data_IF_581392605146
#
_entry.id   IF_581392605146
#
_cell.length_a   1.000
_cell.length_b   1.000
_cell.length_c   1.000
_cell.angle_alpha   90.00
_cell.angle_beta   90.00
_cell.angle_gamma   90.00
#
_symmetry.space_group_name_H-M   'P 1'
#
loop_
_entity.id
_entity.type
_entity.pdbx_description
1 polymer ?
#
# COMPACT_ATOMS: atom_id res chain seq x y z
N UNK A 1 27.68 66.42 59.36
CA UNK A 1 26.59 65.94 59.22
C UNK A 1 26.48 65.42 58.18
N UNK A 2 25.68 64.00 58.23
CA UNK A 2 25.20 63.30 57.75
C UNK A 2 24.76 63.55 56.24
N UNK A 3 24.96 61.75 55.24
CA UNK A 3 23.94 61.62 54.83
C UNK A 3 24.50 59.96 53.94
N UNK A 4 24.42 59.34 54.17
CA UNK A 4 24.54 57.37 53.58
C UNK A 4 23.13 57.62 52.64
N UNK A 5 23.06 57.27 51.61
CA UNK A 5 22.35 56.65 50.40
C UNK A 5 23.58 55.78 49.40
N UNK A 6 23.04 54.43 49.47
CA UNK A 6 23.12 53.61 48.59
C UNK A 6 22.20 53.29 47.36
N UNK A 7 22.65 52.57 46.33
CA UNK A 7 22.13 51.69 45.43
C UNK A 7 22.83 51.30 44.54
N UNK A 8 22.57 49.59 45.10
CA UNK A 8 21.90 49.01 44.02
C UNK A 8 22.57 48.23 42.68
N UNK A 9 23.66 47.39 42.93
CA UNK A 9 23.81 46.84 41.54
C UNK A 9 22.58 45.08 41.05
N UNK A 10 22.47 45.65 40.04
CA UNK A 10 21.31 44.83 38.87
C UNK A 10 22.17 44.14 38.53
N UNK A 11 22.37 42.76 39.57
CA UNK A 11 22.68 41.39 39.10
C UNK A 11 21.83 40.64 37.57
N UNK A 12 22.05 41.16 36.43
CA UNK A 12 21.03 40.28 35.47
C UNK A 12 21.39 39.04 35.36
N UNK A 13 20.53 38.51 36.01
CA UNK A 13 20.00 36.99 35.74
C UNK A 13 19.96 36.63 34.39
N UNK A 14 20.66 35.91 33.71
CA UNK A 14 20.31 35.84 32.42
C UNK A 14 20.42 33.89 32.53
N UNK A 15 18.85 33.79 32.40
CA UNK A 15 18.56 32.13 32.19
C UNK A 15 19.17 31.69 31.02
N UNK A 16 19.66 30.73 30.74
CA UNK A 16 20.36 30.37 29.52
C UNK A 16 19.28 28.64 29.76
N UNK A 17 17.97 29.17 28.72
CA UNK A 17 16.87 28.29 28.49
C UNK A 17 17.47 27.09 27.84
N UNK A 18 17.59 26.19 28.21
CA UNK A 18 18.83 24.89 27.52
C UNK A 18 17.62 24.61 26.34
N UNK A 19 17.59 25.09 25.21
CA UNK A 19 17.24 24.65 24.44
C UNK A 19 17.42 23.03 23.97
N UNK A 20 17.10 21.83 24.37
CA UNK A 20 17.66 20.90 24.44
C UNK A 20 16.96 20.34 22.86
N UNK A 21 18.27 20.40 21.64
CA UNK A 21 17.80 20.04 20.57
C UNK A 21 17.99 18.95 20.59
N UNK A 22 16.91 18.31 20.50
CA UNK A 22 15.71 16.81 20.09
C UNK A 22 16.93 16.80 18.90
N UNK A 23 17.99 15.98 18.41
CA UNK A 23 18.40 15.69 17.31
C UNK A 23 17.37 14.37 16.84
N UNK A 24 16.21 15.04 16.16
CA UNK A 24 15.61 13.57 15.08
C UNK A 24 16.88 12.66 14.69
N UNK A 25 16.97 11.91 15.47
CA UNK A 25 17.97 10.66 14.92
C UNK A 25 17.26 10.02 13.24
N UNK A 26 18.04 10.39 12.09
CA UNK A 26 18.05 9.71 11.24
C UNK A 26 17.55 8.21 11.23
N UNK A 27 16.04 7.87 10.85
CA UNK A 27 15.23 6.54 10.57
C UNK A 27 16.19 5.74 9.81
N UNK A 28 16.76 4.29 10.62
CA UNK A 28 17.26 3.69 10.10
C UNK A 28 17.02 3.05 8.65
N UNK A 29 17.56 3.34 7.80
CA UNK A 29 17.25 3.00 6.40
C UNK A 29 16.30 1.71 5.95
N UNK A 30 15.50 1.83 5.92
CA UNK A 30 14.69 -0.05 6.07
C UNK A 30 14.97 -0.26 4.52
N UNK A 31 15.30 -1.87 4.28
CA UNK A 31 15.93 -2.18 3.10
C UNK A 31 14.72 -1.79 1.40
N UNK A 32 14.87 -1.65 0.97
CA UNK A 32 14.12 -1.76 -0.58
C UNK A 32 13.35 -2.67 -0.48
N UNK A 33 11.58 -2.98 -0.28
CA UNK A 33 10.92 -3.91 -0.11
C UNK A 33 11.57 -4.58 -2.09
N UNK A 34 11.05 -5.89 -1.80
CA UNK A 34 11.04 -6.82 -3.32
C UNK A 34 10.41 -7.94 -3.00
N UNK A 35 9.30 -8.55 -4.08
CA UNK A 35 8.58 -9.29 -4.30
C UNK A 35 9.84 -10.37 -5.17
N UNK A 36 10.24 -11.05 -4.62
CA UNK A 36 11.19 -11.96 -5.31
C UNK A 36 10.30 -13.22 -6.06
N UNK A 37 9.49 -14.23 -5.67
CA UNK A 37 8.08 -15.14 -6.23
C UNK A 37 7.36 -14.65 -6.10
N UNK A 38 6.56 -15.34 -7.01
CA UNK A 38 4.86 -15.24 -6.78
C UNK A 38 4.32 -16.46 -7.64
N UNK A 39 3.31 -16.79 -7.42
CA UNK A 39 2.66 -17.56 -8.47
C UNK A 39 0.72 -17.30 -8.20
N UNK A 40 0.16 -16.14 -8.82
CA UNK A 40 -1.43 -16.06 -8.32
C UNK A 40 -1.97 -16.29 -9.58
N UNK A 41 -3.32 -16.89 -8.85
CA UNK A 41 -4.37 -17.06 -10.31
C UNK A 41 -5.20 -15.49 -10.34
N UNK A 42 -5.60 -15.36 -11.40
CA UNK A 42 -6.27 -13.92 -11.23
C UNK A 42 -7.72 -14.44 -11.38
N UNK A 43 -8.92 -13.85 -11.25
CA UNK A 43 -10.41 -14.31 -11.36
C UNK A 43 -11.00 -14.96 -12.60
N UNK A 44 -10.13 -15.30 -13.69
CA UNK A 44 -10.12 -16.04 -14.86
C UNK A 44 -9.17 -17.15 -14.74
N UNK A 45 -9.07 -17.40 -13.79
CA UNK A 45 -8.05 -18.94 -13.47
C UNK A 45 -6.63 -18.50 -14.32
N UNK A 46 -6.19 -17.61 -15.03
CA UNK A 46 -4.97 -17.61 -15.67
C UNK A 46 -4.07 -17.48 -14.44
N UNK A 47 -2.85 -17.72 -14.50
CA UNK A 47 -1.57 -17.95 -13.94
C UNK A 47 -0.94 -16.71 -14.13
N UNK A 48 -0.68 -16.13 -13.10
CA UNK A 48 0.52 -14.95 -13.41
C UNK A 48 1.68 -15.40 -12.45
N UNK A 49 3.07 -14.56 -13.03
CA UNK A 49 3.77 -15.36 -12.26
C UNK A 49 5.01 -13.55 -12.80
N UNK A 50 6.39 -13.65 -11.95
CA UNK A 50 6.76 -12.53 -11.54
C UNK A 50 7.92 -12.56 -13.11
N UNK A 51 8.19 -13.55 -13.62
CA UNK A 51 8.94 -13.55 -15.43
C UNK A 51 8.04 -12.56 -16.21
N UNK A 52 6.91 -12.54 -15.78
CA UNK A 52 5.72 -12.10 -17.05
C UNK A 52 5.67 -10.53 -17.09
N UNK A 53 6.21 -10.23 -15.81
CA UNK A 53 6.53 -8.69 -15.30
C UNK A 53 7.99 -8.06 -16.03
N UNK A 54 8.78 -8.67 -16.47
CA UNK A 54 9.90 -8.77 -17.19
C UNK A 54 9.98 -7.78 -18.72
N UNK A 55 8.62 -8.20 -19.12
CA UNK A 55 8.47 -8.02 -20.96
C UNK A 55 7.56 -6.17 -20.24
N UNK A 56 7.24 -5.54 -19.26
CA UNK A 56 7.28 -4.34 -19.38
C UNK A 56 7.66 -3.23 -18.59
N UNK A 57 7.74 -1.63 -18.67
CA UNK A 57 8.77 -0.98 -17.99
C UNK A 57 8.18 -0.83 -16.70
N UNK A 58 7.36 -0.71 -16.77
CA UNK A 58 6.59 -1.07 -14.67
C UNK A 58 5.54 -1.79 -14.28
N UNK A 59 5.06 -2.23 -13.44
CA UNK A 59 4.22 -2.70 -12.82
C UNK A 59 3.11 -1.83 -11.80
N UNK A 60 2.41 -2.08 -12.51
CA UNK A 60 1.09 -1.15 -11.20
C UNK A 60 0.28 -2.21 -10.65
N UNK A 61 0.02 -2.20 -9.57
CA UNK A 61 -0.78 -3.15 -8.32
C UNK A 61 -1.94 -2.17 -7.61
N UNK A 62 -3.17 -2.24 -7.82
CA UNK A 62 -4.44 -1.87 -6.97
C UNK A 62 -5.09 -3.09 -5.74
N UNK A 63 -4.23 -2.38 -4.73
CA UNK A 63 -4.84 -3.87 -3.79
C UNK A 63 -6.67 -2.79 -3.46
N UNK A 64 -7.40 -4.23 -3.35
CA UNK A 64 -8.99 -4.05 -3.60
C UNK A 64 -9.25 -4.68 -2.36
N UNK A 65 -10.90 -4.30 -1.81
CA UNK A 65 -11.51 -4.69 -1.20
C UNK A 65 -13.04 -4.40 -1.87
N UNK A 66 -13.75 -5.45 -1.82
CA UNK A 66 -14.77 -5.76 -2.65
C UNK A 66 -16.06 -5.46 -1.58
N UNK A 67 -16.06 -5.63 -0.41
CA UNK A 67 -16.67 -4.82 0.88
C UNK A 67 -16.33 -3.07 1.31
N UNK A 68 -15.21 -2.93 0.89
CA UNK A 68 -14.59 -1.04 0.81
C UNK A 68 -15.02 -0.17 0.44
N UNK A 69 -15.86 1.22 1.13
CA UNK A 69 -16.60 2.11 0.12
C UNK A 69 -15.22 2.41 -0.48
N UNK A 70 -13.97 2.70 0.19
CA UNK A 70 -13.35 3.65 0.00
C UNK A 70 -12.55 3.28 -1.37
N UNK A 71 -11.91 1.94 -1.47
CA UNK A 71 -11.66 0.73 -2.57
C UNK A 71 -12.21 0.87 -3.86
N UNK A 72 -13.87 0.95 -3.86
CA UNK A 72 -14.82 1.12 -4.42
C UNK A 72 -15.13 2.38 -5.24
N UNK A 73 -14.55 3.92 -4.33
CA UNK A 73 -15.26 4.52 -4.66
C UNK A 73 -13.73 5.20 -5.94
N UNK A 74 -12.54 4.56 -5.79
CA UNK A 74 -11.54 4.63 -6.49
C UNK A 74 -11.64 3.63 -7.98
N UNK A 75 -12.30 3.05 -8.08
CA UNK A 75 -12.35 2.43 -9.44
C UNK A 75 -12.71 3.40 -10.27
N UNK A 76 -13.15 4.46 -10.60
CA UNK A 76 -13.07 5.20 -11.98
C UNK A 76 -11.55 5.84 -11.77
N UNK A 77 -10.99 6.20 -11.09
CA UNK A 77 -9.46 6.86 -11.02
C UNK A 77 -8.38 5.53 -11.61
N UNK A 78 -8.76 3.92 -10.81
CA UNK A 78 -7.76 2.88 -11.24
C UNK A 78 -8.06 3.07 -12.56
N UNK A 79 -9.14 2.59 -13.29
CA UNK A 79 -9.28 2.91 -14.69
C UNK A 79 -8.53 3.92 -15.64
N UNK A 80 -8.58 4.75 -15.15
CA UNK A 80 -8.49 5.78 -15.92
C UNK A 80 -6.96 6.06 -15.86
N UNK A 81 -6.46 5.71 -14.54
CA UNK A 81 -4.60 5.47 -14.93
C UNK A 81 -4.32 4.08 -15.38
N UNK A 82 -5.12 3.00 -15.15
CA UNK A 82 -4.60 2.04 -16.10
C UNK A 82 -4.44 2.13 -17.60
N UNK A 83 -5.99 3.15 -17.88
CA UNK A 83 -5.86 3.20 -19.74
C UNK A 83 -4.79 4.16 -19.85
N UNK A 84 -4.28 5.16 -19.00
CA UNK A 84 -3.50 6.07 -19.32
C UNK A 84 -1.92 5.38 -19.94
N UNK A 85 -1.49 4.71 -18.59
CA UNK A 85 -0.42 3.70 -18.76
C UNK A 85 -0.28 2.64 -19.51
N UNK A 86 -1.47 2.11 -19.81
CA UNK A 86 -0.97 0.93 -20.61
C UNK A 86 -0.22 1.08 -22.03
N UNK A 87 -1.03 2.09 -22.73
CA UNK A 87 -0.01 1.74 -23.99
C UNK A 87 1.51 2.65 -23.98
N UNK A 88 1.81 2.80 -22.37
CA UNK A 88 3.46 3.31 -21.97
C UNK A 88 4.07 2.08 -21.42
N UNK A 89 3.51 0.97 -21.70
CA UNK A 89 4.43 0.07 -21.08
C UNK A 89 4.03 -0.56 -19.92
N UNK A 90 2.99 -0.06 -19.10
CA UNK A 90 2.95 -0.22 -17.36
C UNK A 90 1.70 -1.41 -17.57
N UNK A 91 2.07 -2.62 -17.03
CA UNK A 91 1.18 -3.38 -16.65
C UNK A 91 0.19 -3.05 -15.29
N UNK A 92 -0.98 -3.00 -15.33
CA UNK A 92 -2.17 -2.98 -14.17
C UNK A 92 -2.74 -4.17 -13.99
N UNK A 93 -2.69 -4.86 -12.37
CA UNK A 93 -3.44 -5.41 -11.96
C UNK A 93 -4.48 -4.69 -10.45
N UNK A 94 -5.11 -5.82 -10.56
CA UNK A 94 -6.34 -5.76 -9.12
C UNK A 94 -5.47 -6.92 -8.29
N UNK A 95 -5.53 -7.01 -6.79
CA UNK A 95 -5.51 -7.64 -5.78
C UNK A 95 -6.19 -8.09 -5.09
N UNK A 96 -6.88 -9.02 -4.96
CA UNK A 96 -7.64 -9.40 -3.95
C UNK A 96 -7.25 -10.12 -2.56
N UNK A 97 -6.53 -9.93 -1.48
CA UNK A 97 -5.75 -10.35 -0.42
C UNK A 97 -6.58 -10.72 0.61
N UNK A 98 -8.49 -11.22 0.56
CA UNK A 98 -9.41 -11.89 1.32
C UNK A 98 -9.33 -12.99 0.97
N UNK A 99 -8.78 -13.84 1.74
CA UNK A 99 -9.21 -15.41 1.88
C UNK A 99 -10.58 -15.72 1.14
N UNK A 100 -11.75 -15.00 2.24
CA UNK A 100 -12.99 -15.23 1.46
C UNK A 100 -13.52 -14.68 0.34
N UNK A 101 -12.69 -14.14 -0.48
CA UNK A 101 -13.06 -13.83 -1.61
C UNK A 101 -12.40 -14.78 -2.94
N UNK A 102 -13.78 -15.89 -3.83
CA UNK A 102 -13.59 -16.49 -4.88
C UNK A 102 -13.11 -15.70 -6.07
N UNK A 103 -12.73 -16.66 -7.22
CA UNK A 103 -12.62 -15.92 -8.54
C UNK A 103 -13.92 -15.42 -9.12
N UNK A 104 -15.03 -16.01 -9.12
CA UNK A 104 -16.08 -15.72 -9.28
C UNK A 104 -16.67 -13.96 -8.67
N UNK A 105 -16.35 -14.20 -7.33
CA UNK A 105 -16.74 -12.85 -6.58
C UNK A 105 -15.79 -11.64 -6.88
N UNK A 106 -14.83 -12.29 -7.25
CA UNK A 106 -13.58 -10.83 -7.73
C UNK A 106 -14.18 -10.55 -9.21
N UNK A 107 -14.37 -11.74 -10.04
CA UNK A 107 -14.76 -11.52 -11.60
C UNK A 107 -15.95 -10.66 -11.20
N UNK A 108 -16.48 -10.95 -10.82
CA UNK A 108 -18.32 -10.33 -10.65
C UNK A 108 -17.81 -8.63 -9.83
N UNK A 109 -17.02 -8.36 -9.37
CA UNK A 109 -17.05 -6.92 -8.50
C UNK A 109 -15.78 -6.59 -9.61
N UNK A 110 -14.71 -7.25 -9.99
CA UNK A 110 -14.25 -6.42 -11.49
C UNK A 110 -15.26 -6.16 -12.54
N UNK A 111 -16.27 -7.17 -12.60
CA UNK A 111 -17.24 -6.66 -13.79
C UNK A 111 -18.01 -5.25 -13.12
N UNK A 112 -18.66 -5.18 -12.38
CA UNK A 112 -19.48 -4.12 -11.58
C UNK A 112 -18.47 -2.72 -11.16
N UNK A 113 -17.51 -2.98 -11.25
CA UNK A 113 -17.12 -1.10 -11.10
C UNK A 113 -15.77 -1.12 -12.40
N UNK A 114 -16.18 -2.13 -13.99
CA UNK A 114 -15.29 -1.80 -14.79
C UNK A 114 -14.11 -1.85 -15.10
N UNK A 115 -13.14 -2.69 -13.50
CA UNK A 115 -11.94 -3.12 -13.64
C UNK A 115 -11.27 -4.04 -14.82
N UNK A 116 -10.81 -3.36 -15.89
CA UNK A 116 -10.58 -4.04 -17.33
C UNK A 116 -8.96 -4.79 -16.98
N UNK A 117 -8.55 -4.76 -16.28
CA UNK A 117 -7.20 -5.08 -15.72
C UNK A 117 -7.52 -6.75 -15.04
N UNK A 118 -6.42 -7.51 -15.02
CA UNK A 118 -6.64 -8.70 -14.64
C UNK A 118 -6.55 -8.43 -12.99
N UNK A 119 -7.12 -9.44 -12.32
CA UNK A 119 -7.51 -8.84 -10.81
C UNK A 119 -7.21 -10.74 -10.22
N UNK A 120 -6.37 -10.22 -9.55
CA UNK A 120 -5.40 -11.59 -8.94
C UNK A 120 -5.86 -11.51 -7.92
N UNK A 121 -6.03 -13.05 -7.39
CA UNK A 121 -6.14 -13.63 -6.02
C UNK A 121 -5.00 -13.78 -4.88
N UNK A 122 -4.91 -13.44 -3.88
CA UNK A 122 -4.07 -13.31 -3.08
C UNK A 122 -4.29 -13.74 -1.99
N UNK A 123 -5.00 -15.04 -1.34
CA UNK A 123 -5.39 -15.44 -0.24
C UNK A 123 -4.30 -15.31 0.86
N UNK A 124 -3.16 -15.46 0.65
CA UNK A 124 -2.23 -15.93 1.71
C UNK A 124 -1.43 -14.74 1.87
N UNK A 125 -1.92 -13.75 0.67
CA UNK A 125 -1.13 -12.31 1.18
C UNK A 125 0.08 -12.09 1.26
N UNK A 126 1.16 -13.20 0.01
CA UNK A 126 1.95 -13.60 -0.14
C UNK A 126 2.56 -11.89 -0.79
N UNK A 127 1.96 -11.62 -1.48
CA UNK A 127 2.18 -10.77 -2.94
C UNK A 127 2.53 -9.16 -2.13
N UNK A 128 0.86 -9.23 -1.56
CA UNK A 128 0.96 -7.58 -1.16
C UNK A 128 1.82 -7.58 0.33
N UNK A 129 1.89 -7.99 1.10
CA UNK A 129 2.51 -9.02 2.19
C UNK A 129 4.66 -8.35 1.94
N UNK A 130 4.69 -9.14 0.68
CA UNK A 130 5.89 -8.24 0.34
C UNK A 130 6.11 -7.10 -0.24
N UNK A 131 4.75 -6.86 -0.77
CA UNK A 131 4.91 -5.06 -0.81
C UNK A 131 4.51 -4.47 -0.09
N UNK A 132 4.32 -4.75 1.35
CA UNK A 132 4.49 -3.97 2.55
C UNK A 132 3.07 -3.05 2.76
N UNK A 133 1.76 -3.72 1.77
CA UNK A 133 0.14 -3.35 1.77
C UNK A 133 -0.39 -3.15 3.14
N UNK A 134 -1.10 -2.16 3.77
CA UNK A 134 -1.59 -2.28 5.04
C UNK A 134 -3.20 -2.58 5.30
N UNK A 135 -3.60 -1.27 3.87
CA UNK A 135 -4.72 -0.97 3.69
C UNK A 135 -5.69 -1.42 2.03
N UNK A 136 -6.71 -1.42 1.99
CA UNK A 136 -7.41 -0.84 1.08
C UNK A 136 -8.44 0.20 1.03
N UNK A 137 -8.24 0.99 -0.37
CA UNK A 137 -6.97 0.88 -1.55
C UNK A 137 -5.74 1.46 -1.27
N UNK A 138 -4.78 0.29 -1.92
CA UNK A 138 -3.19 1.06 -1.62
C UNK A 138 -3.22 0.56 -3.34
N UNK A 139 -2.33 1.56 -3.97
CA UNK A 139 -1.17 0.94 -4.86
C UNK A 139 0.21 0.63 -4.82
N UNK A 140 0.50 0.47 -5.12
CA UNK A 140 2.00 -0.43 -5.53
C UNK A 140 2.40 -0.30 -7.10
N UNK A 141 4.16 0.44 -7.19
CA UNK A 141 4.46 0.76 -8.64
C UNK A 141 5.57 -0.36 -7.99
N UNK A 142 5.34 -1.19 -9.00
CA UNK A 142 7.06 -2.06 -8.95
C UNK A 142 8.04 -2.09 -10.15
N UNK A 143 9.19 -1.86 -10.24
CA UNK A 143 10.09 -2.19 -11.66
C UNK A 143 10.03 -3.52 -12.38
N UNK A 144 9.90 -3.97 -13.14
CA UNK A 144 10.20 -4.93 -13.83
C UNK A 144 10.99 -6.76 -13.39
N UNK A 145 11.58 -6.13 -12.11
CA UNK A 145 12.24 -7.35 -11.37
C UNK A 145 11.44 -7.31 -9.89
N UNK A 146 10.69 -6.75 -9.63
CA UNK A 146 9.63 -6.55 -8.51
C UNK A 146 9.98 -5.78 -6.85
N UNK A 147 10.89 -4.92 -7.93
CA UNK A 147 11.72 -4.43 -6.94
C UNK A 147 10.41 -2.92 -6.23
N UNK A 148 9.62 -2.80 -5.55
CA UNK A 148 8.97 -1.53 -4.61
C UNK A 148 9.32 -0.40 -5.17
N UNK A 149 8.82 0.54 -5.83
CA UNK A 149 9.68 1.75 -5.85
C UNK A 149 8.92 2.88 -5.15
N UNK A 150 7.19 2.73 -5.30
CA UNK A 150 6.27 3.48 -4.57
C UNK A 150 5.01 2.34 -3.78
N UNK A 151 4.74 2.64 -2.75
CA UNK A 151 3.48 2.21 -2.02
C UNK A 151 2.21 3.02 -1.63
N UNK A 152 1.11 3.33 -1.22
CA UNK A 152 0.56 4.01 -0.44
C UNK A 152 -0.51 4.44 -1.35
N UNK A 153 -1.35 5.63 -0.57
CA UNK A 153 -2.41 5.92 -1.69
C UNK A 153 -2.94 6.31 -3.07
N UNK A 154 -3.27 6.23 -3.71
CA UNK A 154 -3.60 6.59 -5.09
C UNK A 154 -3.02 7.86 -5.33
N UNK A 155 -4.01 9.07 -4.89
CA UNK A 155 -3.91 10.51 -4.97
C UNK A 155 -4.85 11.10 -3.62
N UNK A 156 -4.52 12.46 -3.48
CA UNK A 156 -5.10 12.64 -1.61
C UNK A 156 -6.59 13.07 -2.10
N UNK A 157 -7.52 12.37 -2.80
CA UNK A 157 -8.53 12.72 -3.10
C UNK A 157 -9.81 12.14 -1.80
N UNK A 158 -8.85 11.37 -1.18
CA UNK A 158 -9.04 11.10 0.57
C UNK A 158 -8.21 11.33 1.03
N UNK A 159 -8.78 12.36 2.11
CA UNK A 159 -7.90 12.48 3.03
C UNK A 159 -7.56 12.01 4.34
N UNK A 160 -6.47 11.71 5.05
CA UNK A 160 -6.19 11.29 6.11
C UNK A 160 -7.43 10.75 7.54
N UNK A 161 -8.13 11.82 7.44
CA UNK A 161 -9.49 11.61 8.22
C UNK A 161 -10.25 11.05 7.49
N UNK A 162 -10.71 10.45 6.69
CA UNK A 162 -11.44 9.85 5.79
C UNK A 162 -12.41 11.03 4.99
N UNK A 163 -11.78 12.17 4.99
CA UNK A 163 -12.89 13.26 4.04
C UNK A 163 -12.44 13.09 2.83
N UNK A 164 -13.46 12.82 1.71
CA UNK A 164 -13.27 13.40 -0.25
C UNK A 164 -13.79 14.66 -0.39
N UNK A 165 -12.80 14.94 -0.67
CA UNK A 165 -12.49 15.85 -1.87
C UNK A 165 -12.75 15.64 -3.20
N UNK A 166 -13.82 16.83 -3.44
CA UNK A 166 -14.19 16.74 -5.25
C UNK A 166 -12.94 16.46 -6.32
N UNK A 167 -12.20 17.31 -5.45
CA UNK A 167 -10.43 17.16 -7.15
C UNK A 167 -9.52 16.90 -5.87
N UNK A 168 -8.49 15.65 -6.44
CA UNK A 168 -7.37 15.98 -5.34
C UNK A 168 -6.11 16.99 -5.91
N UNK A 169 -5.08 17.07 -5.18
CA UNK A 169 -4.16 18.35 -5.09
C UNK A 169 -3.20 17.43 -5.32
N UNK A 170 -3.11 16.21 -5.13
CA UNK A 170 -1.36 15.50 -5.64
C UNK A 170 -1.93 13.93 -6.42
N UNK A 171 -1.46 13.29 -7.53
CA UNK A 171 -1.27 12.37 -8.17
C UNK A 171 -0.55 11.44 -7.84
N UNK A 172 -0.47 11.11 -6.30
CA UNK A 172 0.71 10.38 -6.08
C UNK A 172 1.09 9.39 -6.62
N UNK A 173 0.48 8.23 -7.19
CA UNK A 173 1.02 7.24 -8.48
C UNK A 173 1.20 7.86 -9.82
N UNK A 174 0.84 8.82 -9.92
CA UNK A 174 0.97 9.06 -11.46
C UNK A 174 2.18 9.58 -10.98
N UNK A 175 2.52 10.70 -10.47
CA UNK A 175 3.83 11.38 -9.93
C UNK A 175 5.19 10.21 -9.95
N UNK A 176 4.40 8.94 -9.52
CA UNK A 176 5.43 8.03 -9.17
C UNK A 176 5.63 7.06 -10.29
N UNK A 177 4.54 6.62 -11.08
CA UNK A 177 4.83 6.49 -12.92
C UNK A 177 5.34 7.06 -14.03
N UNK A 178 5.27 8.32 -13.61
CA UNK A 178 6.25 9.78 -14.35
C UNK A 178 8.05 9.41 -14.30
N UNK A 179 8.24 9.45 -13.42
CA UNK A 179 9.53 8.71 -12.41
C UNK A 179 10.15 7.70 -12.40
N UNK A 180 9.35 6.57 -12.61
CA UNK A 180 9.76 5.41 -13.23
C UNK A 180 10.09 5.14 -14.90
N UNK A 181 9.09 6.37 -15.37
CA UNK A 181 9.09 5.83 -17.12
C UNK A 181 10.24 6.71 -17.54
N UNK A 182 10.51 7.54 -17.03
CA UNK A 182 11.51 8.56 -16.72
C UNK A 182 13.10 7.66 -16.53
N UNK A 183 12.89 6.98 -16.17
CA UNK A 183 14.10 5.94 -15.51
C UNK A 183 14.38 6.68 -14.41
N UNK A 184 13.96 7.42 -13.78
CA UNK A 184 13.83 7.96 -12.21
C UNK A 184 13.33 6.95 -10.82
N UNK A 185 13.90 7.37 -9.99
CA UNK A 185 13.25 7.07 -8.91
C UNK A 185 12.25 8.11 -8.33
N UNK A 186 11.10 7.46 -7.95
CA UNK A 186 10.03 8.25 -7.28
C UNK A 186 10.27 9.38 -6.07
N UNK A 187 9.82 10.29 -6.39
CA UNK A 187 10.40 11.60 -5.10
C UNK A 187 10.10 11.08 -3.91
N UNK A 188 9.06 10.57 -3.30
CA UNK A 188 8.28 9.90 -2.34
C UNK A 188 7.94 8.17 -2.49
N UNK A 189 8.59 7.28 -1.78
CA UNK A 189 8.49 6.15 -1.85
C UNK A 189 7.45 5.45 -1.02
N UNK A 190 7.15 6.30 -0.02
CA UNK A 190 5.79 5.69 0.54
C UNK A 190 5.02 6.84 1.19
N UNK A 191 3.20 6.51 0.93
CA UNK A 191 2.63 7.55 1.35
C UNK A 191 1.53 7.02 1.92
N UNK A 192 1.14 6.79 3.19
CA UNK A 192 0.23 6.79 4.13
C UNK A 192 -1.20 6.79 3.14
N UNK A 193 -2.22 5.76 3.60
CA UNK A 193 -3.37 5.44 2.76
C UNK A 193 -4.29 5.33 3.65
N UNK A 194 -5.67 5.78 3.45
CA UNK A 194 -6.42 5.95 4.17
C UNK A 194 -7.55 4.56 3.61
N UNK A 195 -7.86 3.73 4.38
CA UNK A 195 -9.09 2.73 3.78
C UNK A 195 -9.49 1.48 5.41
N UNK A 196 -9.54 0.47 4.40
CA UNK A 196 -9.84 -0.50 5.50
C UNK A 196 -8.70 -1.23 5.31
N UNK A 197 -8.34 -1.93 6.76
CA UNK A 197 -6.98 -2.95 7.09
C UNK A 197 -7.21 -4.23 6.08
N UNK A 198 -6.38 -4.54 5.87
CA UNK A 198 -6.50 -5.86 5.33
C UNK A 198 -7.02 -6.74 6.40
N UNK A 199 -7.89 -7.88 5.75
CA UNK A 199 -8.30 -9.09 6.50
C UNK A 199 -7.35 -10.14 7.30
N UNK A 200 -7.40 -11.08 8.01
CA UNK A 200 -6.69 -12.12 7.99
C UNK A 200 -6.06 -12.94 7.15
N UNK A 201 -5.22 -13.13 6.59
CA UNK A 201 -4.45 -14.19 5.50
C UNK A 201 -4.74 -15.31 6.07
N UNK A 202 -5.21 -16.16 4.75
CA UNK A 202 -5.12 -17.54 4.87
C UNK A 202 -3.74 -18.51 5.49
N UNK A 203 -3.52 -19.81 6.38
CA UNK A 203 -2.64 -20.26 6.58
C UNK A 203 -1.79 -20.28 5.53
N UNK A 204 -0.54 -20.39 5.20
CA UNK A 204 0.46 -20.70 4.30
C UNK A 204 0.57 -22.52 4.95
N UNK A 205 0.04 -22.94 4.09
CA UNK A 205 0.10 -24.68 4.87
C UNK A 205 1.83 -24.53 4.32
N UNK A 206 2.52 -25.40 5.38
CA UNK A 206 3.80 -25.62 6.05
C UNK A 206 4.34 -26.27 4.29
N UNK A 207 5.40 -26.54 3.76
CA UNK A 207 5.29 -28.00 2.72
C UNK A 207 5.76 -28.82 3.56
N UNK A 208 4.64 -29.73 3.05
CA UNK A 208 5.47 -31.45 4.17
C UNK A 208 4.01 -31.79 5.15
N UNK A 209 3.04 -30.38 5.63
CA UNK A 209 2.02 -30.56 6.52
C UNK A 209 0.69 -30.70 5.87
N UNK A 210 0.54 -32.53 5.95
CA UNK A 210 -1.01 -33.32 5.68
C UNK A 210 -1.91 -32.59 6.55
N UNK A 211 -2.84 -32.14 5.75
CA UNK A 211 -4.21 -31.70 6.54
C UNK A 211 -5.15 -32.51 6.83
N UNK A 212 -5.37 -32.60 8.22
CA UNK A 212 -5.47 -33.34 9.04
C UNK A 212 -6.45 -33.41 9.67
N UNK A 213 -8.06 -33.67 9.71
CA UNK A 213 -9.54 -33.47 10.48
C UNK A 213 -9.15 -32.73 11.59
N UNK A 214 -8.80 -32.82 12.34
CA UNK A 214 -8.55 -32.16 14.02
C UNK A 214 -7.73 -30.81 13.76
N UNK A 215 -6.53 -30.63 12.90
CA UNK A 215 -6.09 -29.71 13.17
C UNK A 215 -6.68 -28.57 11.90
N UNK A 216 -7.22 -28.54 11.18
CA UNK A 216 -7.41 -27.81 9.98
C UNK A 216 -8.98 -28.21 9.58
N UNK A 217 -9.99 -28.68 10.16
CA UNK A 217 -11.45 -28.79 9.76
C UNK A 217 -12.13 -28.57 10.67
N UNK A 218 -11.85 -29.48 11.69
CA UNK A 218 -12.65 -29.69 13.15
C UNK A 218 -12.48 -28.33 14.09
N UNK A 219 -11.74 -26.94 13.85
CA UNK A 219 -11.65 -25.84 14.72
C UNK A 219 -13.06 -24.94 13.60
N UNK A 220 -12.68 -25.34 12.27
CA UNK A 220 -13.94 -24.64 11.75
C UNK A 220 -15.20 -25.00 11.45
N UNK A 221 -15.57 -26.50 11.94
CA UNK A 221 -16.95 -26.90 11.97
C UNK A 221 -17.55 -26.74 13.62
N UNK A 222 -16.30 -26.61 14.14
CA UNK A 222 -16.81 -26.23 15.84
C UNK A 222 -17.50 -24.81 16.20
N UNK A 223 -17.18 -23.91 15.37
CA UNK A 223 -16.83 -22.01 14.97
C UNK A 223 -18.15 -22.35 14.30
N UNK A 224 -18.73 -23.24 13.92
CA UNK A 224 -20.21 -22.86 12.99
C UNK A 224 -20.80 -23.43 13.33
N UNK A 225 -21.06 -24.46 14.45
CA UNK A 225 -21.74 -25.35 15.14
C UNK A 225 -22.64 -25.48 16.02
#
# INVERSE_FOLDING_TARGET
MGFLIGLAALGGVVLAVGLSRHRIEPAEPVAPRCVEEFALRDARGQLHELKQWQAHRAVLLFVLGTECPVSNGYAPEMRRIAATYAPRGVATFGVHPDPEVSAEVAARHAAEYGLDFPVLLDPAQELVGAAGVRVTPEAVVLDPKGRVLYHGRIDDRVAPDGKRRDRPRTLDVEIALEAVLAGGVPPVAEVPAFGCPLPEPAPLLDEGETITVNKHVAPILWKHC
#
